data_IF_223694778524
#
_entry.id   IF_223694778524
#
_cell.length_a   1.000
_cell.length_b   1.000
_cell.length_c   1.000
_cell.angle_alpha   90.00
_cell.angle_beta   90.00
_cell.angle_gamma   90.00
#
_symmetry.space_group_name_H-M   'P 1'
#
loop_
_entity.id
_entity.type
_entity.pdbx_description
1 polymer ?
#
# COMPACT_ATOMS: atom_id res chain seq x y z
N UNK A 1 0.38 -10.85 -16.26
CA UNK A 1 -0.28 -9.86 -15.44
C UNK A 1 -0.89 -8.49 -14.92
N UNK A 2 0.71 -7.55 -16.04
CA UNK A 2 0.11 -6.83 -16.15
C UNK A 2 -1.06 -5.95 -17.51
N UNK A 3 -1.94 -6.73 -17.94
CA UNK A 3 -2.67 -6.42 -19.15
C UNK A 3 -3.57 -6.48 -18.54
N UNK A 4 -4.42 -7.12 -17.40
CA UNK A 4 -5.43 -6.84 -16.12
C UNK A 4 -5.11 -5.70 -16.02
N UNK A 5 -4.25 -4.97 -15.43
CA UNK A 5 -4.22 -3.77 -14.59
C UNK A 5 -3.80 -2.66 -15.52
N UNK A 6 -3.28 -3.21 -17.03
CA UNK A 6 -3.81 -1.91 -17.66
C UNK A 6 -4.90 -2.25 -18.66
N UNK A 7 -5.75 -3.57 -19.01
CA UNK A 7 -7.05 -3.32 -18.91
C UNK A 7 -8.09 -2.24 -18.40
N UNK A 8 -8.00 -2.49 -16.70
CA UNK A 8 -8.51 -2.01 -15.76
C UNK A 8 -8.64 -0.21 -16.06
N UNK A 9 -7.19 -0.11 -16.29
CA UNK A 9 -7.35 1.55 -16.62
C UNK A 9 -7.58 1.95 -17.98
N UNK A 10 -7.29 0.92 -18.85
CA UNK A 10 -7.97 0.95 -20.35
C UNK A 10 -9.32 1.89 -20.18
N UNK A 11 -10.23 0.79 -19.35
CA UNK A 11 -11.63 1.21 -18.87
C UNK A 11 -11.87 2.04 -18.34
N UNK A 12 -10.82 2.94 -17.55
CA UNK A 12 -10.70 4.15 -16.80
C UNK A 12 -10.47 5.59 -17.91
N UNK A 13 -9.66 5.26 -18.72
CA UNK A 13 -9.01 6.30 -19.76
C UNK A 13 -10.01 7.39 -20.63
N UNK A 14 -10.85 6.72 -20.60
CA UNK A 14 -11.64 7.76 -21.38
C UNK A 14 -11.76 9.29 -20.01
N UNK A 15 -12.24 8.87 -19.11
CA UNK A 15 -11.75 9.91 -18.01
C UNK A 15 -10.89 10.27 -17.33
N UNK A 16 -9.89 9.60 -17.97
CA UNK A 16 -8.71 9.91 -17.04
C UNK A 16 -7.01 11.13 -17.98
N UNK A 17 -7.64 10.59 -19.03
CA UNK A 17 -6.96 11.44 -20.40
C UNK A 17 -7.19 13.17 -20.04
N UNK A 18 -7.93 13.62 -19.17
CA UNK A 18 -8.12 14.74 -18.54
C UNK A 18 -7.22 15.25 -17.60
N UNK A 19 -6.39 14.36 -17.00
CA UNK A 19 -5.68 14.94 -15.67
C UNK A 19 -4.25 14.22 -15.60
N UNK A 20 -2.76 14.85 -15.93
CA UNK A 20 -1.68 14.54 -15.94
C UNK A 20 -1.01 14.11 -14.81
N UNK A 21 -1.81 14.61 -13.57
CA UNK A 21 -1.22 14.08 -12.24
C UNK A 21 -1.69 12.19 -11.77
N UNK A 22 -2.59 11.28 -12.56
CA UNK A 22 -3.11 10.39 -12.80
C UNK A 22 -2.24 9.85 -13.13
N UNK A 23 -1.57 9.67 -14.47
CA UNK A 23 -0.15 9.48 -14.95
C UNK A 23 1.07 9.25 -14.41
N UNK A 24 0.91 10.66 -13.82
CA UNK A 24 2.41 10.89 -12.97
C UNK A 24 2.49 9.59 -11.49
N UNK A 25 1.19 9.86 -10.70
CA UNK A 25 1.09 9.03 -9.24
C UNK A 25 0.90 7.52 -9.98
N UNK A 26 0.60 7.08 -10.73
CA UNK A 26 0.29 5.41 -11.56
C UNK A 26 1.49 4.67 -10.91
N UNK A 27 2.67 4.65 -11.67
CA UNK A 27 3.97 4.31 -11.66
C UNK A 27 4.65 3.93 -10.47
N UNK A 28 4.60 5.04 -9.79
CA UNK A 28 4.77 5.45 -8.32
C UNK A 28 4.17 4.58 -7.33
N UNK A 29 2.91 4.44 -7.65
CA UNK A 29 1.54 3.32 -6.33
C UNK A 29 2.18 2.03 -6.95
N UNK A 30 2.38 1.24 -7.94
CA UNK A 30 2.83 0.18 -8.37
C UNK A 30 4.01 -0.27 -7.71
N UNK A 31 5.05 0.72 -7.57
CA UNK A 31 6.12 0.49 -7.16
C UNK A 31 6.20 -0.18 -5.34
N UNK A 32 5.30 0.72 -4.83
CA UNK A 32 5.29 1.15 -3.24
C UNK A 32 4.50 -0.60 -2.86
N UNK A 33 3.18 -0.95 -3.95
CA UNK A 33 2.20 -2.28 -3.87
C UNK A 33 3.71 -3.25 -4.02
N UNK A 34 4.48 -3.03 -4.24
CA UNK A 34 5.24 -4.19 -4.51
C UNK A 34 6.21 -4.67 -3.61
N UNK A 35 6.69 -3.34 -2.89
CA UNK A 35 7.52 -3.10 -1.48
C UNK A 35 7.15 -4.12 -0.46
N UNK A 36 5.46 -3.30 -0.44
CA UNK A 36 4.88 -3.40 0.76
C UNK A 36 4.72 -4.95 0.65
N UNK A 37 4.10 -5.53 -0.61
CA UNK A 37 3.80 -6.91 -0.91
C UNK A 37 4.40 -7.96 -0.28
N UNK A 38 6.22 -7.68 -0.65
CA UNK A 38 7.46 -8.50 -0.44
C UNK A 38 7.92 -8.27 0.87
N UNK A 39 7.81 -7.18 1.94
CA UNK A 39 8.33 -7.47 3.17
C UNK A 39 6.84 -7.85 3.58
N UNK A 40 5.44 -7.66 3.32
CA UNK A 40 4.71 -8.91 3.97
C UNK A 40 4.89 -10.28 3.97
N UNK A 41 5.12 -10.37 2.67
CA UNK A 41 4.81 -11.88 2.26
C UNK A 41 5.84 -12.64 3.33
N UNK A 42 7.23 -12.23 2.89
CA UNK A 42 8.47 -12.75 3.50
C UNK A 42 8.60 -12.21 5.43
N UNK A 43 8.11 -11.97 5.37
CA UNK A 43 8.42 -11.61 7.15
C UNK A 43 7.23 -12.96 7.67
N UNK A 44 6.20 -12.78 6.83
CA UNK A 44 4.76 -13.75 7.70
C UNK A 44 5.50 -15.09 7.32
N UNK A 45 5.90 -15.50 5.97
CA UNK A 45 6.42 -16.67 5.81
C UNK A 45 7.67 -17.43 6.86
N UNK A 46 8.43 -16.34 6.99
CA UNK A 46 9.66 -16.57 8.28
C UNK A 46 8.95 -16.66 9.69
N UNK A 47 8.07 -15.77 9.90
CA UNK A 47 7.47 -16.10 11.22
C UNK A 47 6.91 -16.81 11.43
N UNK A 48 5.60 -17.78 10.03
CA UNK A 48 5.16 -18.64 9.95
C UNK A 48 6.25 -19.87 10.57
N UNK A 49 6.97 -20.61 10.04
CA UNK A 49 8.66 -20.95 10.14
C UNK A 49 9.22 -21.26 11.49
N UNK A 50 9.60 -20.09 12.01
CA UNK A 50 10.34 -20.24 13.06
C UNK A 50 9.09 -20.04 14.49
N UNK A 51 7.56 -20.12 14.38
CA UNK A 51 6.81 -20.08 15.18
C UNK A 51 6.54 -19.15 15.77
N UNK A 52 6.82 -17.93 15.59
CA UNK A 52 6.54 -16.72 15.74
C UNK A 52 4.74 -16.16 15.87
N UNK A 53 4.77 -16.52 14.70
CA UNK A 53 3.45 -16.48 14.34
C UNK A 53 2.08 -17.62 14.07
N UNK A 54 1.03 -17.37 15.24
CA UNK A 54 -0.14 -18.84 15.00
C UNK A 54 -0.29 -18.88 13.30
N UNK A 55 -0.88 -20.29 12.87
CA UNK A 55 -1.23 -20.15 11.61
C UNK A 55 -3.04 -19.91 11.81
N UNK A 56 -3.22 -18.31 12.16
CA UNK A 56 -4.38 -17.80 12.66
C UNK A 56 -4.94 -16.46 12.32
N UNK A 57 -5.56 -16.33 12.11
CA UNK A 57 -5.40 -14.75 11.79
C UNK A 57 -6.46 -14.12 13.04
N UNK A 58 -7.03 -14.33 13.69
CA UNK A 58 -7.92 -13.64 14.60
C UNK A 58 -7.33 -13.88 15.99
N UNK A 59 -6.80 -13.52 16.91
CA UNK A 59 -5.97 -13.76 18.18
C UNK A 59 -4.51 -14.10 17.92
N UNK A 60 -3.82 -13.75 17.15
CA UNK A 60 -2.37 -13.80 16.86
C UNK A 60 -1.82 -13.34 17.75
N UNK A 61 -0.09 -13.88 17.77
CA UNK A 61 0.91 -13.14 18.73
C UNK A 61 0.78 -11.71 18.67
N UNK A 62 1.39 -11.63 19.68
CA UNK A 62 1.79 -9.22 19.16
C UNK A 62 3.16 -9.49 18.24
N UNK A 63 3.63 -10.35 17.79
CA UNK A 63 4.66 -10.17 16.73
C UNK A 63 3.95 -10.16 15.26
N UNK A 64 2.26 -10.30 15.20
CA UNK A 64 1.84 -10.28 13.97
C UNK A 64 1.31 -8.93 14.12
N UNK A 65 0.85 -8.75 15.36
CA UNK A 65 0.41 -7.91 15.33
C UNK A 65 1.46 -6.37 15.21
N UNK A 66 2.32 -6.51 15.29
CA UNK A 66 3.63 -5.63 15.20
C UNK A 66 3.57 -5.19 14.06
N UNK A 67 3.76 -6.81 12.87
CA UNK A 67 4.56 -6.67 11.56
C UNK A 67 3.10 -5.82 10.86
N UNK A 68 1.73 -6.23 11.11
CA UNK A 68 0.46 -5.38 10.56
C UNK A 68 0.85 -4.17 11.02
N UNK A 69 1.15 -3.41 11.52
CA UNK A 69 1.30 -2.10 12.53
C UNK A 69 2.30 -1.50 11.21
N UNK A 70 3.65 -2.18 11.51
CA UNK A 70 5.33 -1.55 10.71
C UNK A 70 4.25 -1.51 9.75
N UNK A 71 3.96 -2.29 8.49
CA UNK A 71 3.39 -1.91 6.99
C UNK A 71 2.47 -1.10 7.01
N UNK A 72 1.38 -0.74 7.75
CA UNK A 72 0.86 0.31 7.86
C UNK A 72 1.65 1.45 7.84
N UNK A 73 2.22 1.60 8.93
CA UNK A 73 2.73 2.68 9.26
C UNK A 73 3.96 3.22 8.00
N UNK A 74 4.51 1.95 7.43
CA UNK A 74 5.61 2.10 5.94
C UNK A 74 4.84 2.31 5.02
N UNK A 75 3.86 1.94 4.54
CA UNK A 75 2.79 2.53 3.45
C UNK A 75 2.40 3.77 3.89
N UNK A 76 1.98 4.69 4.87
CA UNK A 76 2.01 5.75 4.86
C UNK A 76 3.20 6.41 4.69
N UNK A 77 4.28 6.46 5.27
CA UNK A 77 5.64 7.03 5.38
C UNK A 77 5.82 7.14 3.67
N UNK A 78 6.17 5.74 2.90
CA UNK A 78 6.62 5.94 1.53
C UNK A 78 5.13 6.56 0.34
N UNK A 79 3.99 6.36 0.57
CA UNK A 79 2.90 7.47 0.09
C UNK A 79 3.66 8.67 0.46
N UNK A 80 3.45 9.01 1.86
CA UNK A 80 3.97 10.52 1.54
C UNK A 80 5.21 10.84 1.02
N UNK A 81 6.25 10.37 1.11
CA UNK A 81 7.65 10.49 0.95
C UNK A 81 7.73 10.48 -1.01
N UNK A 82 6.93 9.45 -1.22
CA UNK A 82 6.37 9.41 -2.85
C UNK A 82 5.58 10.20 -3.52
N UNK A 83 4.67 10.86 -2.73
CA UNK A 83 3.83 12.09 -3.15
C UNK A 83 4.65 13.66 -3.18
N UNK A 84 5.36 13.39 -2.12
CA UNK A 84 6.57 14.74 -2.37
C UNK A 84 7.28 15.01 -3.46
N UNK A 85 8.17 13.66 -3.57
CA UNK A 85 9.17 13.70 -4.38
C UNK A 85 8.15 14.02 -6.40
N UNK A 86 7.04 13.00 -6.48
CA UNK A 86 5.78 13.14 -7.54
C UNK A 86 5.87 14.49 -7.44
N UNK A 87 5.25 15.49 -6.84
CA UNK A 87 5.03 16.71 -6.66
C UNK A 87 6.33 17.14 -6.78
N UNK A 88 7.36 17.05 -6.45
CA UNK A 88 8.55 18.41 -6.45
C UNK A 88 9.18 18.00 -8.79
N UNK A 89 8.65 16.62 -9.18
CA UNK A 89 9.30 16.45 -10.07
C UNK A 89 8.31 17.39 -11.42
N UNK A 90 7.30 17.06 -10.84
CA UNK A 90 5.62 17.52 -11.53
C UNK A 90 5.93 18.93 -11.58
N UNK A 91 6.34 19.99 -10.49
CA UNK A 91 6.42 21.22 -10.13
C UNK A 91 7.88 21.87 -11.76
N UNK A 92 8.84 20.98 -10.88
CA UNK A 92 10.22 21.20 -12.18
C UNK A 92 9.63 21.16 -13.40
N UNK A 93 9.36 20.09 -13.80
CA UNK A 93 8.80 19.97 -15.29
C UNK A 93 7.04 20.84 -15.68
N UNK A 94 7.16 21.92 -15.19
CA UNK A 94 5.99 22.96 -15.12
C UNK A 94 4.35 22.38 -15.20
N UNK A 95 4.26 21.43 -14.90
CA UNK A 95 3.17 20.37 -15.22
C UNK A 95 2.43 19.85 -13.48
N UNK A 96 2.59 20.68 -12.78
CA UNK A 96 1.62 20.61 -11.67
C UNK A 96 1.83 21.90 -11.10
N UNK A 97 0.54 22.16 -10.49
CA UNK A 97 0.71 23.79 -9.26
C UNK A 97 0.64 23.40 -7.98
N UNK A 98 1.28 24.54 -6.90
CA UNK A 98 0.99 24.62 -5.98
C UNK A 98 0.03 24.20 -5.29
N UNK A 99 -1.16 24.46 -6.03
CA UNK A 99 -2.65 24.04 -5.24
C UNK A 99 -2.84 22.44 -5.78
N UNK A 100 -2.24 21.80 -5.90
CA UNK A 100 -2.30 20.65 -6.79
C UNK A 100 -1.81 19.39 -5.50
N UNK A 101 -0.66 20.37 -4.46
CA UNK A 101 -0.41 19.37 -3.45
C UNK A 101 -0.99 18.47 -2.66
N UNK A 102 -2.14 18.87 -2.29
CA UNK A 102 -3.19 17.91 -1.50
C UNK A 102 -3.00 16.84 -2.89
N UNK A 103 -3.34 17.02 -3.86
CA UNK A 103 -3.94 15.60 -4.46
C UNK A 103 -2.59 14.61 -4.65
N UNK A 104 -1.69 15.31 -4.42
CA UNK A 104 -0.11 14.13 -4.90
C UNK A 104 0.37 13.52 -3.29
N UNK A 105 -0.46 14.00 -1.91
CA UNK A 105 -0.50 13.94 -0.99
C UNK A 105 -1.52 13.02 -0.83
N UNK A 106 -2.99 12.80 -0.64
CA UNK A 106 -4.12 12.34 -0.35
C UNK A 106 -4.40 11.03 -0.90
N UNK A 107 -4.20 11.14 -2.59
CA UNK A 107 -4.20 10.09 -3.71
C UNK A 107 -3.78 9.04 -3.40
N UNK A 108 -2.35 8.79 -3.19
CA UNK A 108 -1.55 7.71 -3.06
C UNK A 108 -1.95 7.18 -1.72
N UNK A 109 -1.79 7.92 -0.79
CA UNK A 109 -2.19 7.43 1.02
C UNK A 109 -3.29 6.63 1.00
N UNK A 110 -4.06 7.53 0.20
CA UNK A 110 -5.66 6.81 1.10
C UNK A 110 -5.69 5.30 -0.08
N UNK A 111 -5.11 5.34 -1.58
CA UNK A 111 -5.40 4.40 -2.39
C UNK A 111 -4.48 3.14 -1.82
N UNK A 112 -3.11 3.14 -1.62
CA UNK A 112 -2.16 2.38 -1.08
C UNK A 112 -2.83 1.87 0.30
N UNK A 113 -3.37 2.71 1.20
CA UNK A 113 -3.42 1.95 2.18
C UNK A 113 -5.31 1.45 2.11
N UNK A 114 -5.90 1.67 1.61
CA UNK A 114 -6.99 1.00 1.35
C UNK A 114 -6.67 -0.45 0.45
N UNK A 115 -5.47 -0.14 -0.17
CA UNK A 115 -5.29 -1.73 -0.60
C UNK A 115 -4.50 -2.69 -0.24
N UNK A 116 -3.16 -2.01 0.66
CA UNK A 116 -3.12 -2.78 1.85
C UNK A 116 -3.50 -3.51 2.72
N UNK A 117 -4.89 -2.71 3.33
CA UNK A 117 -5.70 -3.48 4.75
C UNK A 117 -6.53 -4.16 3.80
N UNK A 118 -6.93 -4.45 2.61
CA UNK A 118 -7.27 -6.02 1.39
C UNK A 118 -6.07 -6.68 1.35
N UNK A 119 -5.14 -6.62 1.41
CA UNK A 119 -4.23 -7.37 0.76
C UNK A 119 -3.66 -7.99 2.45
N UNK A 120 -3.56 -7.66 3.15
CA UNK A 120 -2.84 -8.13 4.12
C UNK A 120 -4.02 -9.12 5.09
N UNK A 121 -4.90 -9.57 5.21
CA UNK A 121 -5.81 -10.69 5.14
C UNK A 121 -5.69 -11.61 4.07
N UNK A 122 -5.34 -11.10 2.92
CA UNK A 122 -5.75 -12.02 2.09
C UNK A 122 -4.15 -13.05 1.56
N UNK A 123 -2.69 -11.75 2.07
CA UNK A 123 -1.32 -12.91 2.26
C UNK A 123 -1.46 -13.72 3.33
N UNK A 124 -2.28 -12.90 4.41
CA UNK A 124 -2.33 -13.93 5.25
C UNK A 124 -2.86 -15.12 5.47
N UNK A 125 -4.29 -14.97 4.67
CA UNK A 125 -5.09 -16.10 4.69
C UNK A 125 -4.41 -17.16 4.04
N UNK A 126 -3.90 -17.19 2.66
CA UNK A 126 -2.91 -17.84 1.59
C UNK A 126 -1.82 -18.61 1.87
N UNK A 127 -0.77 -17.44 3.33
CA UNK A 127 0.43 -18.10 3.86
C UNK A 127 0.21 -19.07 5.07
N UNK A 128 -1.18 -19.08 5.34
CA UNK A 128 -1.68 -20.16 6.06
C UNK A 128 -2.25 -21.30 5.81
N UNK A 129 -2.84 -20.71 4.50
CA UNK A 129 -3.54 -21.78 3.61
C UNK A 129 -2.06 -22.81 3.03
N UNK A 130 -0.83 -22.43 2.64
CA UNK A 130 -0.04 -22.99 2.31
C UNK A 130 1.02 -23.63 3.11
N UNK A 131 1.08 -22.94 4.32
CA UNK A 131 1.34 -23.90 5.63
C UNK A 131 1.33 -24.92 6.41
N UNK A 132 -0.19 -25.23 5.89
CA UNK A 132 -1.74 -25.47 6.81
C UNK A 132 -1.20 -26.87 5.37
N UNK A 133 -0.44 -26.92 4.32
CA UNK A 133 -1.16 -27.56 3.36
C UNK A 133 0.65 -28.49 2.93
N UNK A 134 1.93 -27.75 3.64
CA UNK A 134 3.22 -28.29 3.85
C UNK A 134 3.88 -27.68 2.50
N UNK A 135 3.03 -26.67 1.58
CA UNK A 135 3.60 -25.87 0.55
C UNK A 135 4.24 -25.07 1.04
N UNK A 136 5.90 -24.41 -0.27
CA UNK A 136 5.82 -22.96 0.46
C UNK A 136 5.13 -22.36 -0.45
N UNK A 137 5.07 -21.35 0.59
CA UNK A 137 4.21 -20.37 -0.02
C UNK A 137 4.56 -19.59 -1.24
N UNK A 138 6.33 -19.33 -1.36
CA UNK A 138 6.69 -18.58 -2.23
C UNK A 138 6.66 -18.50 -3.79
N UNK A 139 6.29 -20.16 -3.97
CA UNK A 139 6.17 -20.98 -5.07
C UNK A 139 4.89 -20.56 -5.89
N UNK A 140 4.37 -21.49 -4.89
CA UNK A 140 2.37 -20.60 -5.82
C UNK A 140 1.56 -19.64 -5.24
N UNK A 141 1.99 -19.07 -3.76
CA UNK A 141 1.17 -18.06 -3.55
C UNK A 141 1.39 -16.75 -3.73
N UNK A 142 3.09 -16.69 -4.28
CA UNK A 142 3.14 -15.74 -4.72
C UNK A 142 3.08 -14.92 -5.68
N UNK A 143 2.95 -15.88 -7.29
CA UNK A 143 2.51 -14.83 -8.00
C UNK A 143 0.84 -14.92 -8.22
N UNK A 144 -0.21 -15.48 -7.31
CA UNK A 144 -1.70 -15.41 -7.24
C UNK A 144 -2.00 -13.86 -6.19
N UNK A 145 -1.07 -13.82 -5.34
CA UNK A 145 -1.03 -12.64 -4.76
C UNK A 145 -0.49 -11.54 -4.91
N UNK A 146 0.81 -11.60 -5.82
CA UNK A 146 0.62 -10.52 -6.46
C UNK A 146 -0.06 -9.73 -7.55
N UNK A 147 -0.44 -10.68 -8.23
CA UNK A 147 -1.53 -10.39 -9.40
C UNK A 147 -3.00 -10.54 -8.68
N UNK A 148 -3.71 -10.36 -7.42
CA UNK A 148 -4.39 -10.23 -7.07
C UNK A 148 -4.32 -8.90 -6.22
N UNK A 149 -3.02 -8.50 -5.49
CA UNK A 149 -2.96 -7.12 -4.94
C UNK A 149 -2.53 -6.08 -6.05
N UNK A 150 -2.31 -6.35 -7.52
CA UNK A 150 -2.51 -5.43 -8.59
C UNK A 150 -3.98 -5.02 -8.99
N UNK A 151 -4.53 -5.99 -8.97
CA UNK A 151 -5.89 -5.65 -9.31
C UNK A 151 -6.70 -4.62 -7.80
N UNK A 152 -6.29 -4.88 -6.56
CA UNK A 152 -7.02 -4.35 -5.70
C UNK A 152 -6.12 -2.91 -5.31
N UNK A 153 -4.95 -2.69 -5.85
CA UNK A 153 -4.23 -1.66 -6.45
C UNK A 153 -4.89 -0.23 -7.17
N UNK A 154 -5.07 -1.13 -8.20
CA UNK A 154 -5.43 -0.20 -9.21
C UNK A 154 -6.88 -0.06 -9.22
N UNK A 155 -7.98 -1.02 -8.37
CA UNK A 155 -8.82 -0.56 -7.92
C UNK A 155 -9.47 0.45 -7.57
N UNK A 156 -8.00 0.50 -6.18
CA UNK A 156 -8.49 1.72 -5.01
C UNK A 156 -7.74 2.77 -5.29
N UNK A 157 -7.04 2.62 -6.45
CA UNK A 157 -6.34 4.09 -6.90
C UNK A 157 -7.49 4.17 -8.11
N UNK A 158 -8.18 3.94 -8.86
CA UNK A 158 -9.34 4.07 -9.66
C UNK A 158 -10.50 4.91 -8.91
N UNK A 159 -10.91 4.37 -7.94
CA UNK A 159 -11.77 4.41 -7.00
C UNK A 159 -11.13 5.84 -6.35
N UNK A 160 -10.21 6.14 -5.87
CA UNK A 160 -9.93 7.50 -4.94
C UNK A 160 -9.54 8.32 -6.28
N UNK A 161 -9.11 8.23 -7.26
CA UNK A 161 -8.85 9.25 -8.49
C UNK A 161 -10.32 9.12 -8.99
N UNK A 162 -11.70 8.66 -8.94
CA UNK A 162 -12.70 8.90 -9.57
C UNK A 162 -13.23 9.87 -8.56
N UNK A 163 -13.26 9.56 -6.92
CA UNK A 163 -13.48 10.79 -6.11
C UNK A 163 -12.71 12.17 -6.11
N UNK A 164 -11.85 12.29 -6.21
CA UNK A 164 -11.46 13.86 -6.81
C UNK A 164 -11.88 13.97 -7.92
N UNK A 165 -12.08 13.74 -9.05
CA UNK A 165 -12.92 14.04 -10.36
C UNK A 165 -13.91 14.40 -10.17
N UNK A 166 -14.64 13.67 -8.98
CA UNK A 166 -16.18 13.47 -8.94
C UNK A 166 -16.26 15.03 -8.29
N UNK A 167 -15.46 15.96 -7.45
CA UNK A 167 -15.78 16.82 -6.70
C UNK A 167 -16.83 16.85 -5.61
N UNK A 168 -16.46 18.21 -4.73
CA UNK A 168 -17.92 18.64 -3.81
C UNK A 168 -17.64 17.20 -2.75
N UNK A 169 -18.52 16.43 -2.37
CA UNK A 169 -18.69 15.57 -1.19
C UNK A 169 -17.39 14.39 -1.65
N UNK A 170 -16.80 13.80 -2.67
CA UNK A 170 -16.11 13.18 -2.79
C UNK A 170 -14.61 13.32 -2.78
N UNK A 171 -14.59 14.82 -2.69
CA UNK A 171 -13.08 15.27 -2.29
C UNK A 171 -13.02 15.56 -0.55
N UNK A 172 -14.39 16.14 0.03
CA UNK A 172 -14.03 16.13 1.51
C UNK A 172 -14.30 14.73 2.15
N UNK A 173 -14.89 13.78 1.67
CA UNK A 173 -14.84 12.23 2.19
C UNK A 173 -12.98 11.37 1.85
N UNK A 174 -12.45 11.98 0.86
CA UNK A 174 -11.13 12.01 0.81
C UNK A 174 -10.11 12.79 1.90
N UNK A 175 -10.37 13.46 1.85
CA UNK A 175 -9.54 14.63 2.82
C UNK A 175 -9.73 14.37 4.30
N UNK A 176 -10.93 13.81 4.58
CA UNK A 176 -11.63 12.70 6.06
C UNK A 176 -10.77 11.83 6.01
N UNK A 177 -11.26 10.91 4.98
CA UNK A 177 -10.01 9.80 5.17
C UNK A 177 -8.45 10.00 5.35
N UNK A 178 -8.18 10.52 4.59
CA UNK A 178 -6.41 10.70 4.60
C UNK A 178 -6.35 11.17 6.53
N UNK A 179 -6.97 12.22 6.76
CA UNK A 179 -6.62 12.77 8.29
C UNK A 179 -6.82 11.41 9.40
N UNK A 180 -8.12 10.70 8.97
CA UNK A 180 -8.35 9.15 9.50
C UNK A 180 -7.11 8.34 9.95
N UNK A 181 -6.44 8.00 8.57
CA UNK A 181 -5.49 7.23 8.38
C UNK A 181 -4.24 7.76 8.37
N UNK A 182 -3.87 9.53 8.89
CA UNK A 182 -3.14 10.11 9.72
C UNK A 182 -2.55 9.88 11.07
N UNK A 183 -3.87 10.13 11.84
CA UNK A 183 -4.17 10.00 13.06
C UNK A 183 -4.33 8.49 13.29
N UNK A 184 -4.47 7.45 13.14
CA UNK A 184 -3.88 6.11 12.92
C UNK A 184 -3.06 5.72 12.72
N UNK A 185 -2.09 5.94 11.78
CA UNK A 185 -0.81 5.94 11.85
C UNK A 185 -0.01 6.62 12.48
N UNK A 186 0.12 7.73 13.54
CA UNK A 186 0.72 8.18 14.14
C UNK A 186 0.57 7.81 15.70
N UNK A 187 -0.75 6.86 15.79
CA UNK A 187 -1.10 6.41 17.14
C UNK A 187 -0.26 5.01 17.06
N UNK A 188 -0.59 4.45 15.93
CA UNK A 188 0.33 2.81 15.59
C UNK A 188 1.81 3.09 15.83
N UNK A 189 1.97 3.97 15.55
CA UNK A 189 3.43 4.74 15.54
C UNK A 189 4.20 4.55 17.28
N UNK A 190 3.08 5.64 17.57
CA UNK A 190 3.06 5.68 18.62
C UNK A 190 3.19 4.48 19.80
N UNK A 191 2.27 3.69 19.70
CA UNK A 191 2.21 2.46 20.40
C UNK A 191 3.19 1.35 20.33
N UNK A 192 3.45 1.27 19.15
CA UNK A 192 4.62 0.36 18.13
C UNK A 192 6.08 0.58 18.74
N UNK A 193 6.60 1.24 19.08
CA UNK A 193 7.86 2.25 19.27
C UNK A 193 8.40 1.57 19.61
N UNK A 194 7.89 0.86 20.67
CA UNK A 194 9.18 -0.31 21.68
C UNK A 194 9.07 -1.33 21.16
N UNK A 195 8.37 -2.04 19.99
CA UNK A 195 8.36 -3.40 19.63
C UNK A 195 9.79 -3.49 18.75
N UNK A 196 10.92 -4.09 19.00
CA UNK A 196 11.81 -4.49 18.27
C UNK A 196 11.57 -4.82 16.53
N UNK A 197 10.97 -6.28 16.35
CA UNK A 197 10.16 -5.58 14.99
C UNK A 197 9.49 -4.75 14.72
N UNK A 198 8.64 -4.04 15.14
CA UNK A 198 7.70 -3.08 14.28
C UNK A 198 9.41 -1.63 13.86
N UNK A 199 10.59 -1.51 14.92
CA UNK A 199 11.67 -0.96 14.44
C UNK A 199 12.47 -1.68 13.12
N UNK A 200 12.57 -3.06 13.17
CA UNK A 200 13.39 -3.93 12.18
C UNK A 200 13.06 -3.61 11.07
N UNK A 201 11.62 -4.12 10.87
CA UNK A 201 10.30 -3.64 9.44
C UNK A 201 10.52 -2.36 9.09
N UNK A 202 10.28 -1.34 10.22
CA UNK A 202 10.29 0.02 9.37
C UNK A 202 11.95 0.48 9.29
N UNK A 203 12.86 -0.37 9.76
CA UNK A 203 14.27 0.08 8.95
C UNK A 203 14.62 -0.73 7.89
N UNK A 204 14.07 -1.93 7.69
CA UNK A 204 14.14 -2.47 5.90
C UNK A 204 13.58 -1.88 5.06
N UNK A 205 12.41 -1.69 5.81
CA UNK A 205 11.35 -0.83 4.49
C UNK A 205 11.90 0.36 3.87
N UNK A 206 12.60 1.30 4.99
CA UNK A 206 13.14 2.41 4.39
C UNK A 206 14.08 2.43 3.47
N UNK A 207 15.21 1.15 4.14
CA UNK A 207 16.02 1.12 3.33
C UNK A 207 16.01 0.35 1.71
N UNK A 208 14.84 0.17 1.20
CA UNK A 208 13.84 -0.52 0.30
C UNK A 208 13.61 0.77 -1.07
N UNK A 209 13.23 1.63 0.10
CA UNK A 209 12.76 3.04 -0.28
C UNK A 209 14.09 3.97 -0.68
N UNK A 210 14.71 3.65 -0.24
CA UNK A 210 16.00 4.66 -0.53
C UNK A 210 17.04 4.01 -1.81
N UNK A 211 16.51 2.69 -1.80
CA UNK A 211 16.99 2.19 -2.91
C UNK A 211 16.69 1.97 -4.18
N UNK A 212 14.91 2.21 -4.26
CA UNK A 212 14.08 2.36 -5.16
C UNK A 212 13.79 3.44 -6.25
#
# INVERSE_FOLDING_TARGET
MSLLAGGVISLFTPRFRASPWILALFPPILTIRGDISGILSGNLTTMLHLGLIRPRIRGNTDAYRSLVCAVLVLTFVDTLAMGVISFSLNLLFGRASLTQLYIYATVPTVACIMAVAVSIPLTSLTAIAAYRKGLDPDILVYPILASVNDIVVTVSFAATASLVIAGGLGFHLLGVAFLTVMILCVLLAWRSRHAELFVQTLREGTVVVILS
#
